data_IF_251169307480
#
_entry.id   IF_251169307480
#
_cell.length_a   1.000
_cell.length_b   1.000
_cell.length_c   1.000
_cell.angle_alpha   90.00
_cell.angle_beta   90.00
_cell.angle_gamma   90.00
#
_symmetry.space_group_name_H-M   'P 1'
#
loop_
_entity.id
_entity.type
_entity.pdbx_description
1 polymer ?
#
# COMPACT_ATOMS: atom_id res chain seq x y z
N UNK A 1 -12.69 -29.10 10.14
CA UNK A 1 -11.70 -30.06 10.98
C UNK A 1 -10.42 -30.79 10.65
N UNK A 2 -9.16 -30.18 11.43
CA UNK A 2 -8.03 -31.54 10.81
C UNK A 2 -7.71 -31.13 9.28
N UNK A 3 -7.43 -29.67 8.67
CA UNK A 3 -7.48 -28.81 7.72
C UNK A 3 -5.92 -29.51 7.85
N UNK A 4 -5.67 -30.14 6.28
CA UNK A 4 -4.05 -30.22 5.90
C UNK A 4 -4.06 -32.36 6.30
N UNK A 5 -4.87 -32.58 6.68
CA UNK A 5 -4.35 -34.07 7.43
C UNK A 5 -5.56 -34.63 6.70
N UNK A 6 -4.84 -35.85 6.91
CA UNK A 6 -5.64 -37.29 5.72
C UNK A 6 -6.82 -37.38 6.41
N UNK A 7 -7.33 -36.90 7.28
CA UNK A 7 -8.79 -37.03 8.01
C UNK A 7 -9.80 -36.00 8.23
N UNK A 8 -9.07 -34.59 7.32
CA UNK A 8 -9.62 -33.68 6.95
C UNK A 8 -11.12 -33.85 6.76
N UNK A 9 -11.95 -32.95 7.43
CA UNK A 9 -13.62 -32.93 7.10
C UNK A 9 -14.22 -31.80 7.32
N UNK A 10 -14.83 -31.12 5.87
CA UNK A 10 -15.70 -29.46 5.81
C UNK A 10 -17.04 -29.77 6.43
N UNK A 11 -17.59 -29.30 6.99
CA UNK A 11 -18.65 -29.15 7.13
C UNK A 11 -19.52 -27.69 6.54
N UNK A 12 -20.33 -27.88 5.99
CA UNK A 12 -20.81 -26.70 5.37
C UNK A 12 -22.45 -26.43 5.91
N UNK A 13 -23.01 -25.05 6.28
CA UNK A 13 -23.98 -24.89 7.23
C UNK A 13 -24.44 -23.55 7.45
N UNK A 14 -25.49 -23.17 7.57
CA UNK A 14 -26.28 -21.36 8.03
C UNK A 14 -25.29 -21.24 9.49
N UNK A 15 -25.32 -20.13 9.75
CA UNK A 15 -25.17 -19.66 11.50
C UNK A 15 -26.40 -20.60 12.22
N UNK A 16 -27.52 -20.89 11.39
CA UNK A 16 -28.60 -21.39 12.56
C UNK A 16 -28.93 -23.09 12.55
N UNK A 17 -27.67 -23.62 11.51
CA UNK A 17 -27.75 -25.34 11.72
C UNK A 17 -26.43 -25.55 12.04
N UNK A 18 -25.44 -24.81 11.43
CA UNK A 18 -23.79 -25.27 11.87
C UNK A 18 -23.63 -25.92 13.41
N UNK A 19 -24.06 -24.93 14.33
CA UNK A 19 -23.98 -26.15 16.00
C UNK A 19 -23.93 -27.30 15.68
N UNK A 20 -25.39 -27.65 15.43
CA UNK A 20 -25.72 -28.92 15.44
C UNK A 20 -25.22 -29.70 14.66
N UNK A 21 -24.64 -29.62 13.03
CA UNK A 21 -24.06 -30.30 12.18
C UNK A 21 -22.80 -30.28 13.07
N UNK A 22 -21.68 -29.99 13.86
CA UNK A 22 -20.72 -29.88 14.09
C UNK A 22 -20.56 -30.91 15.38
N UNK A 23 -22.07 -30.72 16.24
CA UNK A 23 -22.04 -31.94 16.77
C UNK A 23 -22.11 -33.33 16.67
N UNK A 24 -22.98 -33.48 15.46
CA UNK A 24 -22.94 -34.45 15.07
C UNK A 24 -22.05 -35.18 14.41
N UNK A 25 -21.53 -34.34 13.94
CA UNK A 25 -19.98 -34.77 13.52
C UNK A 25 -18.93 -35.27 14.82
N UNK A 26 -19.24 -34.81 15.84
CA UNK A 26 -18.23 -34.77 16.73
C UNK A 26 -16.76 -34.26 16.80
N UNK A 27 -17.13 -32.87 16.07
CA UNK A 27 -15.86 -32.27 16.43
C UNK A 27 -15.60 -31.77 17.68
N UNK A 28 -14.63 -31.79 18.21
CA UNK A 28 -14.27 -31.38 19.50
C UNK A 28 -13.30 -30.69 19.44
N UNK A 29 -12.30 -30.41 18.62
CA UNK A 29 -10.92 -29.80 19.05
C UNK A 29 -10.21 -29.58 17.57
N UNK A 30 -9.79 -28.88 16.90
CA UNK A 30 -8.87 -28.41 16.03
C UNK A 30 -9.55 -28.05 14.86
N UNK A 31 -10.65 -27.37 14.59
CA UNK A 31 -11.29 -26.78 13.54
C UNK A 31 -11.64 -25.42 13.51
N UNK A 32 -11.13 -25.01 12.26
CA UNK A 32 -11.23 -23.69 11.49
C UNK A 32 -13.01 -23.59 11.19
N UNK A 33 -13.28 -22.54 11.84
CA UNK A 33 -14.64 -22.08 11.54
C UNK A 33 -14.45 -20.33 10.51
N UNK A 34 -15.13 -20.81 9.06
CA UNK A 34 -15.03 -19.50 8.30
C UNK A 34 -16.48 -18.73 8.36
N UNK A 35 -17.00 -17.54 8.60
CA UNK A 35 -18.03 -17.67 8.37
C UNK A 35 -18.40 -15.64 7.75
N UNK A 36 -18.71 -16.07 6.43
CA UNK A 36 -19.52 -14.85 5.12
C UNK A 36 -19.71 -15.45 4.05
N UNK A 37 -20.25 -14.42 3.49
CA UNK A 37 -21.12 -14.63 2.03
C UNK A 37 -20.13 -15.07 1.24
N UNK A 38 -18.84 -14.95 1.40
CA UNK A 38 -17.46 -15.05 0.33
C UNK A 38 -17.65 -16.94 0.07
N UNK A 39 -17.81 -17.44 1.33
CA UNK A 39 -18.00 -18.58 1.08
C UNK A 39 -19.13 -19.57 0.39
N UNK A 40 -20.27 -18.32 0.18
CA UNK A 40 -21.38 -18.89 -0.87
C UNK A 40 -20.82 -18.69 -2.65
N UNK A 41 -19.77 -17.65 -2.90
CA UNK A 41 -19.19 -16.85 -4.20
C UNK A 41 -18.71 -18.43 -5.14
N UNK A 42 -19.24 -18.40 -5.74
CA UNK A 42 -18.95 -19.18 -6.83
C UNK A 42 -17.83 -18.57 -7.74
N UNK A 43 -16.78 -18.44 -7.41
CA UNK A 43 -16.06 -17.69 -7.80
C UNK A 43 -13.97 -18.18 -7.57
N UNK A 44 -13.59 -17.75 -9.14
CA UNK A 44 -12.44 -17.82 -8.94
C UNK A 44 -10.88 -17.86 -7.35
N UNK A 45 -10.16 -18.36 -7.55
CA UNK A 45 -9.05 -18.50 -6.74
C UNK A 45 -8.58 -16.86 -5.43
N UNK A 46 -8.94 -17.30 -4.55
CA UNK A 46 -9.22 -15.96 -3.90
C UNK A 46 -7.45 -14.46 -4.35
N UNK A 47 -8.00 -13.81 -4.55
CA UNK A 47 -6.78 -12.82 -4.74
C UNK A 47 -5.96 -12.11 -3.76
N UNK A 48 -6.50 -12.57 -2.27
CA UNK A 48 -5.97 -12.48 -1.18
C UNK A 48 -4.10 -12.26 -1.03
N UNK A 49 -3.87 -13.71 -1.57
CA UNK A 49 -2.24 -13.82 -2.01
C UNK A 49 -1.86 -13.77 -3.22
N UNK A 50 -2.94 -13.18 -4.38
CA UNK A 50 -2.49 -13.08 -5.41
C UNK A 50 -0.99 -11.84 -5.82
N UNK A 51 -0.46 -12.16 -6.54
CA UNK A 51 1.13 -10.85 -6.46
C UNK A 51 0.04 -9.87 -6.96
N UNK A 52 -1.23 -9.62 -7.64
CA UNK A 52 -2.15 -8.39 -8.14
C UNK A 52 -2.87 -7.84 -7.04
N UNK A 53 -3.16 -8.36 -6.04
CA UNK A 53 -4.17 -8.61 -4.69
C UNK A 53 -3.45 -6.87 -4.04
N UNK A 54 -4.29 -6.12 -3.77
CA UNK A 54 -4.01 -4.60 -3.13
C UNK A 54 -5.01 -4.06 -2.39
N UNK A 55 -5.26 -3.74 -0.79
CA UNK A 55 -6.28 -2.94 -0.49
C UNK A 55 -5.29 -2.17 0.81
N UNK A 56 -6.49 -1.74 1.54
CA UNK A 56 -5.49 -0.06 2.26
C UNK A 56 -5.12 -0.45 3.05
N UNK A 57 -4.71 -1.88 3.44
CA UNK A 57 -3.53 -2.01 4.47
C UNK A 57 -2.34 -2.86 3.68
N UNK A 58 -2.37 -2.88 2.58
CA UNK A 58 -1.93 -3.94 1.82
C UNK A 58 -1.26 -3.15 0.40
N UNK A 59 -0.28 -2.66 0.56
CA UNK A 59 0.42 -2.30 -0.95
C UNK A 59 1.75 -2.97 -1.37
N UNK A 60 1.24 -3.82 -2.27
CA UNK A 60 2.60 -4.29 -3.34
C UNK A 60 3.20 -3.91 -3.42
N UNK A 61 3.91 -3.91 -3.28
CA UNK A 61 5.21 -3.02 -3.71
C UNK A 61 7.23 -3.86 -3.38
N UNK A 62 6.39 -5.15 -4.06
CA UNK A 62 8.07 -5.24 -4.78
C UNK A 62 8.63 -5.17 -5.57
N UNK A 63 9.91 -4.38 -5.84
CA UNK A 63 10.28 -3.90 -6.95
C UNK A 63 9.16 -3.05 -7.65
N UNK A 64 9.87 -1.62 -7.38
CA UNK A 64 9.52 -0.57 -8.26
C UNK A 64 7.99 -0.60 -9.16
N UNK A 65 6.96 -1.43 -8.91
CA UNK A 65 5.65 -2.42 -9.09
C UNK A 65 4.99 -1.02 -8.14
N UNK A 66 3.75 -0.40 -8.89
CA UNK A 66 2.93 0.04 -8.83
C UNK A 66 1.92 -0.66 -9.48
N UNK A 67 1.12 -1.38 -8.67
CA UNK A 67 0.01 -2.02 -9.19
C UNK A 67 -1.26 -1.78 -8.90
N UNK A 68 -1.57 -0.97 -7.97
CA UNK A 68 -2.89 -0.18 -7.45
C UNK A 68 -3.56 0.10 -8.88
N UNK A 69 -4.91 0.37 -8.31
CA UNK A 69 -6.20 0.40 -9.73
C UNK A 69 -6.00 2.37 -10.04
N UNK A 70 -6.23 2.51 -10.68
CA UNK A 70 -5.51 4.50 -11.58
C UNK A 70 -6.94 4.73 -12.20
N UNK A 71 -7.17 6.09 -11.23
CA UNK A 71 -8.02 6.92 -12.46
C UNK A 71 -7.20 8.04 -12.97
N UNK A 72 -7.55 8.00 -14.39
CA UNK A 72 -6.97 9.21 -14.86
C UNK A 72 -8.04 10.55 -15.50
N UNK A 73 -7.72 11.58 -15.03
CA UNK A 73 -8.88 13.14 -15.71
C UNK A 73 -8.10 13.74 -17.05
N UNK A 74 -8.92 13.62 -17.97
CA UNK A 74 -8.44 14.71 -19.41
C UNK A 74 -9.32 15.80 -18.92
N UNK A 75 -9.27 16.90 -19.68
CA UNK A 75 -9.59 18.59 -19.49
C UNK A 75 -9.65 18.87 -21.16
N UNK A 76 -9.20 17.72 -21.79
CA UNK A 76 -8.98 18.39 -23.36
C UNK A 76 -8.99 16.98 -24.01
N UNK A 77 -8.83 16.89 -25.42
CA UNK A 77 -8.91 15.72 -26.58
C UNK A 77 -7.29 15.38 -26.74
N UNK A 78 -6.24 16.31 -26.55
CA UNK A 78 -5.12 15.96 -26.36
C UNK A 78 -4.61 15.28 -25.25
N UNK A 79 -5.62 15.49 -23.74
CA UNK A 79 -5.08 15.04 -22.79
C UNK A 79 -5.46 13.48 -22.77
N UNK A 80 -6.96 13.44 -23.57
CA UNK A 80 -7.45 11.74 -23.60
C UNK A 80 -6.52 11.34 -24.11
N UNK A 81 -6.10 11.48 -25.44
CA UNK A 81 -4.95 11.08 -26.16
C UNK A 81 -3.72 10.51 -25.35
N UNK A 82 -3.24 11.47 -24.31
CA UNK A 82 -2.32 10.93 -23.43
C UNK A 82 -2.65 10.08 -22.51
N UNK A 83 -3.19 10.22 -21.77
CA UNK A 83 -4.58 9.25 -20.79
C UNK A 83 -4.16 7.93 -21.49
N UNK A 84 -4.74 7.67 -22.61
CA UNK A 84 -4.86 6.30 -22.88
C UNK A 84 -3.34 5.76 -23.47
N UNK A 85 -2.26 6.36 -23.44
CA UNK A 85 -0.89 6.21 -23.95
C UNK A 85 -0.49 5.69 -22.30
N UNK A 86 -0.81 6.22 -21.37
CA UNK A 86 -0.48 6.40 -20.06
C UNK A 86 -0.89 4.41 -19.38
N UNK A 87 -2.53 4.79 -20.17
CA UNK A 87 -3.07 3.47 -19.36
C UNK A 87 -2.47 2.21 -19.80
N UNK A 88 -2.64 2.28 -21.11
CA UNK A 88 -1.82 1.38 -22.15
C UNK A 88 -0.78 1.30 -21.16
N UNK A 89 0.36 1.75 -21.19
CA UNK A 89 2.09 1.63 -21.12
C UNK A 89 2.16 1.29 -19.50
N UNK A 90 1.26 1.16 -18.67
CA UNK A 90 0.97 0.86 -17.31
C UNK A 90 0.54 0.07 -17.11
N UNK A 91 -0.67 -0.88 -17.83
CA UNK A 91 -0.85 -2.22 -17.61
C UNK A 91 -1.69 -2.52 -16.69
N UNK A 92 -2.40 -1.39 -15.72
CA UNK A 92 -3.12 -1.44 -14.83
C UNK A 92 -4.71 -1.54 -14.74
N UNK A 93 -5.10 -1.78 -13.78
CA UNK A 93 -6.74 -1.53 -13.99
C UNK A 93 -6.85 0.02 -13.73
N UNK A 94 -7.49 0.54 -15.11
CA UNK A 94 -7.41 2.45 -15.31
C UNK A 94 -8.56 2.54 -15.32
N UNK A 95 -9.25 3.36 -15.30
CA UNK A 95 -10.58 4.06 -15.89
C UNK A 95 -10.16 5.69 -16.37
N UNK A 96 -10.58 5.67 -17.17
CA UNK A 96 -10.30 7.04 -18.11
C UNK A 96 -11.49 8.16 -17.85
N UNK A 97 -11.51 9.69 -17.35
CA UNK A 97 -13.16 10.16 -17.22
C UNK A 97 -12.19 11.34 -17.90
N UNK A 98 -12.99 11.82 -18.93
CA UNK A 98 -12.91 13.01 -19.49
C UNK A 98 -14.20 14.21 -19.47
N UNK A 99 -13.71 15.21 -19.40
CA UNK A 99 -14.27 16.50 -19.23
C UNK A 99 -15.12 16.55 -20.65
N UNK A 100 -14.62 16.40 -21.75
CA UNK A 100 -15.19 16.29 -23.16
C UNK A 100 -15.95 14.80 -23.44
N UNK A 101 -16.87 15.07 -24.06
CA UNK A 101 -17.75 14.56 -24.95
C UNK A 101 -16.88 13.43 -25.51
N UNK A 102 -16.37 12.48 -26.05
CA UNK A 102 -15.35 11.97 -26.96
C UNK A 102 -15.73 11.00 -27.61
N UNK A 103 -17.12 10.42 -27.29
CA UNK A 103 -17.86 9.02 -28.03
C UNK A 103 -16.72 7.66 -27.90
N UNK A 104 -15.91 7.84 -27.41
CA UNK A 104 -14.96 6.65 -27.11
C UNK A 104 -15.35 6.02 -25.72
N UNK A 105 -15.30 4.50 -26.27
CA UNK A 105 -16.37 3.62 -25.25
C UNK A 105 -15.63 2.99 -24.13
N UNK A 106 -14.39 3.28 -23.62
CA UNK A 106 -13.28 3.28 -23.05
C UNK A 106 -13.00 4.59 -22.05
N UNK A 107 -13.79 5.27 -22.20
CA UNK A 107 -13.64 7.06 -21.46
C UNK A 107 -15.43 7.26 -21.04
N UNK A 108 -15.27 7.42 -19.97
CA UNK A 108 -16.19 7.98 -19.31
C UNK A 108 -16.42 9.19 -19.50
N UNK A 109 -17.27 9.71 -20.08
CA UNK A 109 -18.03 11.66 -19.56
C UNK A 109 -17.99 11.63 -18.25
N UNK A 110 -17.00 12.93 -18.09
CA UNK A 110 -17.40 13.64 -16.47
C UNK A 110 -17.51 14.46 -16.60
N UNK A 111 -18.99 15.56 -17.08
CA UNK A 111 -19.03 16.96 -17.23
C UNK A 111 -18.33 17.46 -16.15
N UNK A 112 -17.76 19.01 -16.40
CA UNK A 112 -17.40 20.17 -15.35
C UNK A 112 -17.87 20.29 -14.20
N UNK A 113 -18.96 20.90 -14.15
CA UNK A 113 -19.59 20.74 -13.25
C UNK A 113 -20.25 19.53 -12.27
N UNK A 114 -20.16 18.18 -12.65
CA UNK A 114 -20.39 16.83 -12.00
C UNK A 114 -18.46 16.51 -11.57
N UNK A 115 -17.57 17.07 -11.92
CA UNK A 115 -16.49 16.61 -11.40
C UNK A 115 -16.15 16.38 -10.46
N UNK A 116 -16.23 17.41 -9.14
CA UNK A 116 -15.63 17.38 -8.28
C UNK A 116 -16.55 16.14 -7.14
N UNK A 117 -17.89 15.80 -7.16
CA UNK A 117 -18.78 15.25 -6.97
C UNK A 117 -18.15 13.43 -7.57
N UNK A 118 -17.93 13.59 -8.54
CA UNK A 118 -16.97 12.24 -9.51
C UNK A 118 -15.59 12.02 -8.60
N UNK A 119 -14.81 12.81 -8.54
CA UNK A 119 -13.55 12.75 -7.97
C UNK A 119 -13.74 12.64 -6.52
N UNK A 120 -14.76 13.16 -5.99
CA UNK A 120 -15.14 12.62 -4.41
C UNK A 120 -15.40 11.44 -3.94
N UNK A 121 -16.29 10.73 -4.92
CA UNK A 121 -17.22 9.11 -5.38
C UNK A 121 -15.78 8.35 -5.19
N UNK A 122 -14.88 8.78 -6.26
CA UNK A 122 -13.69 7.70 -6.96
C UNK A 122 -12.89 7.97 -5.59
N UNK A 123 -12.62 8.91 -4.52
CA UNK A 123 -11.33 9.18 -4.01
C UNK A 123 -10.98 7.78 -3.11
N UNK A 124 -11.43 6.86 -2.99
CA UNK A 124 -10.99 6.35 -2.41
C UNK A 124 -11.40 4.76 -3.10
N UNK A 125 -11.81 4.57 -3.93
CA UNK A 125 -11.87 3.82 -4.88
C UNK A 125 -10.73 3.25 -5.74
N UNK A 126 -9.93 4.22 -5.72
CA UNK A 126 -8.81 3.95 -6.58
C UNK A 126 -7.65 4.38 -5.82
N UNK A 127 -6.41 3.90 -6.05
CA UNK A 127 -5.21 3.87 -5.81
C UNK A 127 -4.16 5.24 -6.39
N UNK A 128 -4.87 5.31 -7.13
CA UNK A 128 -3.97 6.87 -7.89
C UNK A 128 -4.80 7.57 -8.83
N UNK A 129 -4.60 9.03 -8.72
CA UNK A 129 -5.41 9.73 -9.23
C UNK A 129 -4.58 10.71 -10.04
N UNK A 130 -4.57 10.41 -11.87
CA UNK A 130 -3.55 11.07 -12.38
C UNK A 130 -4.09 12.23 -13.07
N UNK A 131 -3.70 13.22 -13.22
CA UNK A 131 -4.19 14.63 -14.12
C UNK A 131 -3.59 14.98 -14.90
N UNK A 132 -4.47 14.63 -16.18
CA UNK A 132 -4.10 15.39 -17.52
C UNK A 132 -4.31 16.54 -17.70
N UNK A 133 -3.29 17.60 -17.54
CA UNK A 133 -3.05 18.93 -17.69
C UNK A 133 -2.73 19.74 -16.59
N UNK A 134 -2.91 20.93 -16.36
CA UNK A 134 -2.23 21.74 -15.00
C UNK A 134 -2.08 21.14 -13.90
N UNK A 135 -0.86 21.88 -13.33
CA UNK A 135 -0.64 21.20 -12.06
C UNK A 135 -1.60 21.30 -10.76
N UNK A 136 -1.88 22.83 -11.46
CA UNK A 136 -3.35 23.57 -10.47
C UNK A 136 -4.89 23.07 -10.29
N UNK A 137 -5.13 22.29 -11.18
CA UNK A 137 -6.24 21.56 -11.28
C UNK A 137 -5.96 20.53 -9.78
N UNK A 138 -5.13 19.76 -9.83
CA UNK A 138 -5.08 18.67 -8.78
C UNK A 138 -4.79 19.04 -7.72
N UNK A 139 -4.35 20.12 -7.81
CA UNK A 139 -4.12 21.29 -6.60
C UNK A 139 -5.49 21.69 -5.58
N UNK A 140 -6.30 22.52 -6.59
CA UNK A 140 -7.34 22.38 -6.40
C UNK A 140 -8.45 22.08 -5.67
N UNK A 141 -8.42 20.36 -6.37
CA UNK A 141 -9.58 19.48 -6.69
C UNK A 141 -9.45 18.62 -5.38
N UNK A 142 -8.02 18.04 -5.16
CA UNK A 142 -7.47 16.90 -4.28
C UNK A 142 -7.23 17.61 -3.24
N UNK A 143 -6.75 18.95 -2.90
CA UNK A 143 -6.29 19.31 -1.60
C UNK A 143 -7.76 19.19 -0.54
N UNK A 144 -9.15 19.86 -0.98
CA UNK A 144 -10.17 19.53 0.04
C UNK A 144 -10.64 17.71 0.35
N UNK A 145 -10.26 16.74 -0.59
CA UNK A 145 -10.22 14.98 0.01
C UNK A 145 -9.30 14.98 0.59
N UNK A 146 -8.43 15.62 1.13
CA UNK A 146 -6.51 14.83 2.26
C UNK A 146 -6.95 15.31 2.85
N UNK A 147 -6.49 13.70 3.63
CA UNK A 147 -6.41 13.20 4.98
C UNK A 147 -5.00 13.21 6.01
N UNK A 148 -3.94 12.39 5.11
CA UNK A 148 -3.10 12.45 6.01
C UNK A 148 -2.27 11.46 4.84
N UNK A 149 -0.98 11.86 4.22
CA UNK A 149 0.20 10.26 3.47
C UNK A 149 -0.23 9.58 4.15
N UNK A 150 -0.62 8.71 4.77
CA UNK A 150 -0.18 7.67 4.80
C UNK A 150 -1.91 6.35 4.54
N UNK A 151 -2.71 7.67 4.52
CA UNK A 151 -4.46 6.96 3.85
C UNK A 151 -4.69 7.19 2.61
N UNK A 152 -4.09 8.45 2.10
CA UNK A 152 -4.97 9.18 0.93
C UNK A 152 -3.90 8.57 -0.04
N UNK A 153 -4.77 8.46 -1.67
CA UNK A 153 -4.25 7.70 -2.50
C UNK A 153 -2.76 9.00 -3.12
N UNK A 154 -2.29 7.77 -4.07
CA UNK A 154 -1.34 8.85 -4.87
C UNK A 154 -2.20 10.09 -5.73
N UNK A 155 -1.39 10.64 -5.96
CA UNK A 155 -1.82 12.39 -6.89
C UNK A 155 -0.72 12.89 -7.50
N UNK A 156 -0.93 12.86 -8.68
CA UNK A 156 0.11 13.30 -9.51
C UNK A 156 -0.38 14.16 -11.05
N UNK A 157 0.47 14.97 -11.12
CA UNK A 157 -0.21 15.71 -12.65
C UNK A 157 0.97 15.12 -13.96
N UNK A 158 0.07 15.40 -15.22
CA UNK A 158 0.85 15.01 -15.99
C UNK A 158 0.46 16.58 -17.21
N UNK A 159 0.86 16.83 -17.81
CA UNK A 159 0.75 18.06 -18.66
C UNK A 159 0.68 17.23 -20.04
N UNK A 160 -0.61 17.70 -20.53
CA UNK A 160 -0.45 16.90 -21.98
C UNK A 160 0.37 16.26 -23.25
N UNK A 161 1.58 17.04 -22.39
CA UNK A 161 2.72 16.75 -23.50
C UNK A 161 3.43 15.50 -23.25
N UNK A 162 3.00 15.17 -21.75
CA UNK A 162 3.92 14.01 -20.85
C UNK A 162 5.35 14.19 -21.09
N UNK A 163 5.75 15.60 -21.05
CA UNK A 163 7.33 16.31 -20.81
C UNK A 163 7.96 15.96 -19.06
N UNK A 164 6.53 16.69 -18.49
CA UNK A 164 6.98 16.25 -16.82
C UNK A 164 5.96 15.20 -16.07
N UNK A 165 6.09 14.17 -15.09
CA UNK A 165 5.10 13.88 -14.40
C UNK A 165 5.12 14.20 -12.93
N UNK A 166 4.47 15.22 -12.14
CA UNK A 166 4.76 15.62 -11.23
C UNK A 166 3.87 15.07 -9.97
N UNK A 167 5.14 14.30 -9.29
CA UNK A 167 4.35 13.43 -7.83
C UNK A 167 3.76 14.98 -6.71
N UNK A 168 2.79 14.45 -6.61
CA UNK A 168 1.88 15.78 -5.57
C UNK A 168 1.86 15.39 -4.10
N UNK A 169 1.44 13.84 -3.54
CA UNK A 169 1.20 13.86 -2.30
C UNK A 169 1.26 12.04 -2.06
N UNK A 170 2.07 11.55 -1.19
CA UNK A 170 1.57 10.42 -1.39
C UNK A 170 2.69 9.94 -1.54
N UNK A 171 4.45 10.45 -1.68
CA UNK A 171 5.31 10.00 -2.65
C UNK A 171 6.03 8.67 -2.00
N UNK A 172 5.94 8.14 -0.59
CA UNK A 172 6.57 6.96 -0.01
C UNK A 172 5.40 5.81 0.19
N UNK A 173 4.27 6.30 1.04
CA UNK A 173 3.42 5.01 1.28
C UNK A 173 2.59 5.00 0.21
N UNK A 174 2.23 6.41 -0.05
CA UNK A 174 0.85 6.05 -1.74
C UNK A 174 1.52 5.45 -3.24
N UNK A 175 3.11 5.26 -3.13
CA UNK A 175 3.95 4.89 -4.31
C UNK A 175 3.77 6.11 -5.07
N UNK A 176 3.11 7.09 -4.64
CA UNK A 176 3.37 8.10 -5.98
C UNK A 176 4.65 8.52 -7.33
N UNK A 177 6.10 8.41 -5.89
CA UNK A 177 7.09 8.56 -6.82
C UNK A 177 7.35 7.70 -7.80
N UNK A 178 7.52 6.02 -7.66
CA UNK A 178 7.31 5.32 -8.13
C UNK A 178 6.57 5.33 -9.37
N UNK A 179 4.84 5.29 -9.43
CA UNK A 179 4.45 5.76 -10.60
C UNK A 179 4.67 6.93 -11.09
N UNK A 180 5.34 7.95 -10.74
CA UNK A 180 5.39 9.14 -11.37
C UNK A 180 7.20 8.48 -12.45
N UNK A 181 7.95 7.60 -12.08
CA UNK A 181 8.80 7.74 -12.71
C UNK A 181 8.63 6.54 -13.87
N UNK A 182 7.67 6.06 -13.54
CA UNK A 182 6.74 4.60 -14.55
C UNK A 182 5.73 5.24 -15.57
N UNK A 183 5.13 6.26 -15.31
CA UNK A 183 4.51 7.27 -16.12
C UNK A 183 5.83 7.87 -17.03
N UNK A 184 6.75 8.29 -16.33
CA UNK A 184 7.94 9.15 -17.17
C UNK A 184 8.02 8.60 -18.20
N UNK A 185 8.66 7.53 -17.97
CA UNK A 185 9.33 6.35 -19.00
C UNK A 185 8.59 6.26 -19.93
N UNK A 186 6.98 5.97 -19.52
CA UNK A 186 5.99 5.55 -20.84
C UNK A 186 6.18 6.84 -21.69
N UNK A 187 5.99 8.13 -20.67
CA UNK A 187 5.52 9.34 -21.70
C UNK A 187 7.42 10.01 -22.52
N UNK A 188 8.01 9.19 -22.18
CA UNK A 188 9.42 9.81 -22.59
C UNK A 188 9.76 10.66 -21.79
N UNK A 189 9.16 11.85 -20.76
CA UNK A 189 9.12 12.79 -19.94
C UNK A 189 10.20 12.74 -18.57
N UNK A 190 10.10 13.50 -17.93
CA UNK A 190 10.86 13.33 -16.59
C UNK A 190 9.79 13.52 -15.20
N UNK A 191 10.36 12.53 -14.09
CA UNK A 191 9.38 12.28 -13.36
C UNK A 191 10.15 13.75 -12.20
N UNK A 192 9.00 14.67 -11.45
CA UNK A 192 9.39 15.60 -10.61
C UNK A 192 8.92 15.08 -9.61
N UNK A 193 9.96 14.95 -8.57
CA UNK A 193 9.71 14.33 -7.61
C UNK A 193 10.61 14.73 -6.67
N UNK A 194 9.83 15.51 -5.69
CA UNK A 194 10.15 16.43 -4.73
C UNK A 194 10.68 16.28 -2.79
N UNK A 195 10.67 14.94 -2.65
CA UNK A 195 10.91 14.62 -1.24
C UNK A 195 11.92 14.32 -1.08
N UNK A 196 12.62 14.63 0.18
CA UNK A 196 14.21 15.08 0.60
C UNK A 196 14.45 13.81 0.67
N UNK A 197 14.40 12.07 0.88
CA UNK A 197 14.88 11.53 0.98
C UNK A 197 15.20 10.75 -0.73
N UNK A 198 14.34 10.90 -1.68
CA UNK A 198 14.56 10.36 -2.68
C UNK A 198 15.77 11.64 -3.61
N UNK A 199 15.48 12.65 -3.38
CA UNK A 199 16.63 14.20 -4.05
C UNK A 199 17.95 13.72 -3.37
N UNK A 200 17.79 13.38 -2.33
CA UNK A 200 19.55 12.97 -1.62
C UNK A 200 20.19 11.66 -1.75
N UNK A 201 19.26 10.30 -2.74
CA UNK A 201 19.59 9.02 -2.83
C UNK A 201 19.57 8.39 -1.34
N UNK A 202 18.92 8.58 -0.82
CA UNK A 202 18.67 8.24 0.59
C UNK A 202 17.27 7.22 0.91
N UNK A 203 17.92 6.31 1.35
CA UNK A 203 16.10 5.42 1.46
C UNK A 203 15.17 5.84 2.40
N UNK A 204 13.90 5.42 2.24
CA UNK A 204 13.18 6.18 3.52
C UNK A 204 12.58 4.58 4.02
N UNK A 205 12.69 4.37 5.85
CA UNK A 205 12.23 3.60 6.31
C UNK A 205 10.74 3.60 6.28
N UNK A 206 9.87 4.27 5.71
CA UNK A 206 8.73 3.81 5.71
C UNK A 206 8.53 2.89 3.97
N UNK A 207 9.46 3.51 3.16
CA UNK A 207 9.20 3.11 1.62
C UNK A 207 10.30 1.22 1.82
N UNK A 208 11.03 1.13 3.00
CA UNK A 208 11.56 -0.03 2.24
C UNK A 208 10.32 -1.19 3.04
N UNK A 209 10.07 -0.32 4.99
CA UNK A 209 8.75 -1.26 5.21
C UNK A 209 7.61 -2.07 3.90
N UNK A 210 7.11 -0.99 3.29
CA UNK A 210 6.10 -0.92 2.46
C UNK A 210 6.51 -2.16 1.38
N UNK A 211 7.74 -2.60 0.38
CA UNK A 211 8.60 -2.61 -0.36
C UNK A 211 9.01 -4.45 0.03
N UNK A 212 8.93 -4.85 1.79
CA UNK A 212 8.79 -6.10 2.42
C UNK A 212 7.57 -6.28 2.79
N UNK A 213 6.41 -5.60 2.53
CA UNK A 213 5.27 -5.92 2.85
C UNK A 213 5.46 -5.90 4.54
N UNK A 214 6.23 -4.94 5.37
CA UNK A 214 6.21 -5.21 6.80
C UNK A 214 5.05 -3.96 6.96
N UNK A 215 4.75 -4.18 8.20
CA UNK A 215 3.71 -3.21 9.42
C UNK A 215 4.76 -2.61 10.05
N UNK A 216 4.62 -0.94 10.23
CA UNK A 216 5.02 0.13 10.99
C UNK A 216 4.91 -0.48 12.31
N UNK A 217 4.59 -0.99 13.69
CA UNK A 217 3.98 -1.02 14.46
C UNK A 217 3.71 0.67 15.47
N UNK A 218 4.65 1.76 14.98
CA UNK A 218 4.86 3.34 15.95
C UNK A 218 4.76 4.25 14.47
N UNK A 219 3.86 4.78 13.48
CA UNK A 219 4.24 5.27 12.43
C UNK A 219 4.38 6.58 13.13
N UNK A 220 4.38 7.12 13.86
CA UNK A 220 4.08 8.45 14.34
C UNK A 220 6.02 8.98 14.29
N UNK A 221 6.82 7.71 14.73
CA UNK A 221 8.44 6.96 14.92
C UNK A 221 9.18 7.54 13.33
N UNK A 222 8.34 7.63 12.01
CA UNK A 222 8.82 7.53 11.03
C UNK A 222 9.45 8.64 10.61
N UNK A 223 8.45 10.01 10.89
CA UNK A 223 9.23 11.56 10.52
C UNK A 223 10.38 11.61 11.50
N UNK A 224 10.84 11.06 12.34
CA UNK A 224 12.12 11.18 13.29
C UNK A 224 13.49 10.55 12.71
N UNK A 225 12.88 9.29 12.50
CA UNK A 225 13.77 8.55 11.73
C UNK A 225 14.48 8.99 10.19
N UNK A 226 13.36 9.51 9.71
CA UNK A 226 13.81 9.91 8.10
C UNK A 226 14.54 10.82 8.46
N UNK A 227 13.95 11.91 8.93
CA UNK A 227 14.70 13.02 10.30
C UNK A 227 16.31 13.08 10.14
N UNK A 228 16.38 12.02 11.24
CA UNK A 228 17.63 11.57 11.34
C UNK A 228 18.38 10.94 9.94
N UNK A 229 18.25 10.71 9.38
CA UNK A 229 18.91 9.68 7.96
C UNK A 229 19.23 10.68 7.14
N UNK A 230 18.69 11.99 6.94
CA UNK A 230 18.50 12.99 6.04
C UNK A 230 19.54 14.07 6.81
N UNK A 231 19.58 14.02 8.03
CA UNK A 231 20.63 14.99 9.08
C UNK A 231 21.75 14.39 9.62
N UNK A 232 22.25 12.93 8.39
CA UNK A 232 23.62 12.34 9.05
C UNK A 232 23.74 12.15 10.39
N UNK A 233 22.77 11.89 10.98
CA UNK A 233 22.31 11.19 12.19
C UNK A 233 23.34 9.61 12.78
N UNK A 234 23.49 8.92 13.25
CA UNK A 234 24.00 7.62 13.08
C UNK A 234 22.73 6.91 13.55
N UNK A 235 22.04 5.68 12.96
CA UNK A 235 21.15 4.79 13.12
C UNK A 235 21.20 3.53 13.18
N UNK A 236 21.05 2.94 14.31
CA UNK A 236 21.05 0.92 14.22
C UNK A 236 19.72 0.45 13.56
N UNK A 237 20.28 -0.59 12.85
CA UNK A 237 19.52 -1.45 12.56
C UNK A 237 19.29 -2.63 13.22
N UNK A 238 18.46 -3.27 13.59
CA UNK A 238 18.46 -4.73 14.47
C UNK A 238 17.61 -5.42 14.27
N UNK A 239 17.26 -6.46 13.27
CA UNK A 239 16.59 -7.35 12.67
C UNK A 239 16.90 -8.24 11.59
N UNK A 240 16.28 -8.27 10.63
CA UNK A 240 16.91 -9.18 9.44
C UNK A 240 17.77 -8.71 8.35
N UNK A 241 18.56 -8.88 8.53
CA UNK A 241 20.28 -9.29 7.92
C UNK A 241 19.95 -8.53 6.30
N UNK A 242 18.82 -9.61 5.64
CA UNK A 242 18.89 -9.62 4.32
C UNK A 242 18.06 -8.34 4.00
N UNK A 243 17.36 -7.73 4.81
CA UNK A 243 16.46 -6.38 4.59
C UNK A 243 17.63 -5.45 4.88
N UNK A 244 18.70 -5.49 5.97
CA UNK A 244 19.31 -4.37 5.56
C UNK A 244 20.45 -4.41 4.46
N UNK A 245 20.80 -5.54 4.17
CA UNK A 245 21.63 -5.51 3.14
C UNK A 245 20.92 -4.91 1.63
N UNK A 246 19.50 -5.20 1.29
CA UNK A 246 18.65 -4.52 0.57
C UNK A 246 18.82 -3.27 0.70
N UNK A 247 18.54 -2.46 1.67
CA UNK A 247 17.44 -1.36 1.86
C UNK A 247 18.74 0.07 2.14
N UNK A 248 19.91 -0.50 3.04
CA UNK A 248 20.26 0.28 4.04
C UNK A 248 22.18 0.03 3.99
N UNK A 249 22.21 -0.97 3.74
CA UNK A 249 24.14 -1.27 3.79
C UNK A 249 24.93 0.09 3.06
N UNK A 250 24.19 0.55 1.54
CA UNK A 250 24.89 1.46 0.94
C UNK A 250 24.71 2.66 1.85
N UNK A 251 24.27 3.15 3.07
CA UNK A 251 24.05 4.15 3.64
C UNK A 251 24.76 4.63 4.71
N UNK A 252 26.04 4.49 4.40
CA UNK A 252 26.94 4.83 5.66
C UNK A 252 26.34 5.42 6.97
N UNK A 253 25.21 5.82 7.23
CA UNK A 253 24.27 6.07 8.25
C UNK A 253 23.85 5.16 9.39
N UNK A 254 23.49 4.20 8.46
CA UNK A 254 23.05 2.71 9.02
C UNK A 254 23.82 1.97 9.24
N UNK A 255 23.77 1.05 10.59
CA UNK A 255 24.92 0.23 10.80
C UNK A 255 23.62 -0.98 11.54
N UNK A 256 24.16 -1.85 10.92
CA UNK A 256 23.71 -3.15 11.47
C UNK A 256 24.43 -3.87 13.00
N UNK A 257 23.19 -3.57 13.67
CA UNK A 257 23.20 -4.51 15.42
C UNK A 257 22.71 -5.35 14.90
N UNK A 258 23.18 -7.29 15.86
CA UNK A 258 23.11 -8.08 16.19
C UNK A 258 22.03 -8.47 17.48
N UNK A 259 22.93 -7.87 18.13
CA UNK A 259 22.08 -7.66 19.01
C UNK A 259 21.14 -6.13 20.07
N UNK A 260 20.08 -5.74 20.15
CA UNK A 260 19.69 -4.47 20.62
C UNK A 260 20.14 -3.78 21.50
N UNK A 261 21.21 -4.67 22.41
CA UNK A 261 21.42 -4.61 23.42
C UNK A 261 22.60 -3.50 23.34
N UNK A 262 23.24 -3.89 22.00
CA UNK A 262 24.38 -3.10 21.22
C UNK A 262 24.42 -2.08 21.56
N UNK A 263 23.30 -1.12 21.00
CA UNK A 263 22.48 -0.05 20.11
C UNK A 263 23.78 0.95 21.33
N UNK A 264 24.17 2.00 20.77
CA UNK A 264 24.73 3.13 21.13
C UNK A 264 24.59 4.15 20.42
N UNK A 265 23.87 4.23 19.86
CA UNK A 265 23.41 5.49 19.32
C UNK A 265 21.80 5.47 19.84
N UNK A 266 21.42 7.16 19.27
CA UNK A 266 19.93 7.72 20.35
C UNK A 266 18.84 7.01 19.19
N UNK A 267 19.22 6.61 17.71
CA UNK A 267 18.38 5.88 17.18
C UNK A 267 18.13 4.79 16.30
N UNK A 268 17.08 3.90 16.50
CA UNK A 268 17.29 2.74 15.71
C UNK A 268 15.92 2.00 14.80
N UNK A 269 16.01 1.25 14.45
CA UNK A 269 15.21 0.70 13.87
C UNK A 269 14.82 -0.92 14.69
N UNK A 270 14.39 -1.38 14.81
CA UNK A 270 13.57 -2.61 14.92
C UNK A 270 13.07 -3.69 14.16
N UNK A 271 13.64 -4.43 12.88
CA UNK A 271 12.90 -5.15 12.41
C UNK A 271 12.77 -6.35 12.41
N UNK A 272 11.25 -7.17 12.93
CA UNK A 272 10.59 -8.27 13.43
C UNK A 272 11.88 -8.90 14.85
N UNK A 273 12.21 -7.78 15.70
CA UNK A 273 12.75 -8.17 16.62
C UNK A 273 11.75 -8.35 17.69
N UNK A 274 11.91 -9.41 18.64
CA UNK A 274 11.25 -9.50 19.96
C UNK A 274 11.57 -8.46 20.94
N UNK A 275 13.06 -8.35 20.97
CA UNK A 275 13.80 -7.56 22.14
C UNK A 275 13.78 -5.72 22.06
N UNK A 276 13.69 -5.54 23.15
CA UNK A 276 13.71 -3.93 23.34
C UNK A 276 14.56 -3.11 23.67
N UNK A 277 14.76 -1.67 23.01
CA UNK A 277 15.84 -1.28 23.23
C UNK A 277 16.00 -0.39 24.64
N UNK A 278 17.39 0.24 24.79
CA UNK A 278 17.17 1.20 26.19
C UNK A 278 15.97 2.34 25.93
N UNK A 279 15.61 2.71 26.95
CA UNK A 279 14.52 3.93 27.08
C UNK A 279 14.73 4.91 26.47
N UNK A 280 16.43 5.70 26.34
CA UNK A 280 16.37 6.68 25.76
C UNK A 280 16.43 5.79 24.05
N UNK A 281 16.73 5.63 23.54
CA UNK A 281 16.29 4.97 22.17
C UNK A 281 15.17 5.25 21.40
N UNK A 282 15.06 6.39 20.40
CA UNK A 282 14.09 6.02 19.50
C UNK A 282 14.05 5.27 18.83
N UNK A 283 12.88 4.47 18.44
CA UNK A 283 12.68 3.74 17.55
C UNK A 283 12.07 3.41 16.91
N UNK A 284 11.39 3.05 15.62
CA UNK A 284 11.15 2.45 14.62
C UNK A 284 10.54 1.13 14.66
N UNK A 285 9.19 0.79 15.14
CA UNK A 285 8.70 -0.96 15.02
C UNK A 285 8.39 -1.52 14.29
N UNK A 286 9.26 -1.92 13.71
CA UNK A 286 8.55 -2.71 11.93
C UNK A 286 8.40 -4.18 12.13
N UNK A 287 7.34 -4.88 11.85
CA UNK A 287 6.98 -6.37 11.46
C UNK A 287 6.51 -6.70 10.31
N UNK A 288 7.25 -7.43 9.77
CA UNK A 288 6.81 -8.22 8.10
C UNK A 288 6.11 -9.96 8.78
N UNK A 289 5.47 -9.84 10.11
CA UNK A 289 4.99 -11.15 10.41
C UNK A 289 3.56 -11.23 10.37
N UNK A 290 3.32 -11.94 9.64
CA UNK A 290 1.69 -12.06 9.51
C UNK A 290 0.84 -12.37 10.60
N UNK A 291 0.20 -12.10 11.86
CA UNK A 291 -0.41 -12.10 12.69
C UNK A 291 -1.19 -13.01 12.61
N UNK A 292 -1.68 -14.29 12.83
CA UNK A 292 -2.73 -15.50 13.00
C UNK A 292 -3.09 -15.24 13.95
N UNK A 293 -4.83 -14.58 13.73
CA UNK A 293 -5.72 -14.72 15.07
C UNK A 293 -6.46 -15.69 15.22
N UNK A 294 -5.78 -17.12 15.88
CA UNK A 294 -5.85 -18.29 16.31
C UNK A 294 -7.62 -17.70 17.55
N UNK A 295 -8.46 -18.15 17.09
CA UNK A 295 -9.68 -17.76 18.35
C UNK A 295 -10.00 -19.12 18.56
N UNK A 296 -9.30 -19.72 20.01
CA UNK A 296 -9.48 -21.05 20.28
C UNK A 296 -11.05 -20.41 21.22
N UNK A 297 -11.68 -21.58 20.97
CA UNK A 297 -12.51 -21.84 22.33
C UNK A 297 -12.71 -22.94 23.23
N UNK A 298 -12.39 -22.72 24.70
CA UNK A 298 -12.45 -23.75 25.34
C UNK A 298 -14.30 -24.12 25.66
N UNK A 299 -13.91 -25.59 25.65
CA UNK A 299 -15.43 -26.17 26.17
C UNK A 299 -15.83 -25.50 27.17
N UNK A 300 -16.77 -25.43 27.21
CA UNK A 300 -17.77 -24.58 28.51
C UNK A 300 -17.58 -23.12 28.83
N UNK A 301 -17.10 -22.27 28.24
CA UNK A 301 -17.09 -21.01 27.83
C UNK A 301 -18.06 -20.66 27.31
N UNK A 302 -19.25 -19.57 28.37
CA UNK A 302 -20.39 -19.14 27.66
C UNK A 302 -19.76 -17.27 26.81
N UNK A 303 -20.50 -17.41 25.51
CA UNK A 303 -20.02 -16.19 25.28
C UNK A 303 -20.51 -15.07 25.84
N UNK A 304 -19.61 -13.88 26.06
CA UNK A 304 -20.77 -12.91 26.78
C UNK A 304 -20.76 -12.33 25.27
#
# INVERSE_FOLDING_TARGET
YRATWPDERILRGTVSDIARKVEEAGFGRQALIFVGRALDAQGGASRLYGADFSHGYRNHLANEAFDGRCALYAFTDKGVVRAKEIAAGLGLPTVIHSTRPTGAPDVVHTPGETFDATLSANWRQFDAHIFIGATGIPFRKATPLLRGKSIDPAVLACPESGSHVIALTSGHFGGTNRLARRIARITGGQAVIGSPADVNGLPAFDEAAAQEHARILNPEAVRALNAALLDGTPIAFCGTRAVFERHFASTGQVAFFENPQDVTCGHAVLWDSENTLPEEVLYLDVSSRAFVLGVGCRRGVKPQ
#
